data_IF_051942544750
#
_entry.id   IF_051942544750
#
_cell.length_a   1.000
_cell.length_b   1.000
_cell.length_c   1.000
_cell.angle_alpha   90.00
_cell.angle_beta   90.00
_cell.angle_gamma   90.00
#
_symmetry.space_group_name_H-M   'P 1'
#
loop_
_entity.id
_entity.type
_entity.pdbx_description
1 polymer ?
#
# COMPACT_ATOMS: atom_id res chain seq x y z
N UNK A 1 41.17 -25.52 -8.87
CA UNK A 1 40.09 -25.72 -7.94
C UNK A 1 38.76 -24.96 -7.78
N UNK A 2 37.93 -25.58 -8.29
CA UNK A 2 36.70 -24.36 -8.22
C UNK A 2 35.73 -24.86 -7.08
N UNK A 3 35.66 -23.75 -6.65
CA UNK A 3 34.60 -23.54 -5.09
C UNK A 3 33.57 -23.11 -5.45
N UNK A 4 32.26 -24.55 -5.51
CA UNK A 4 30.96 -24.12 -5.69
C UNK A 4 30.44 -23.55 -4.08
N UNK A 5 30.21 -22.13 -3.96
CA UNK A 5 29.66 -21.53 -3.35
C UNK A 5 28.07 -22.05 -2.88
N UNK A 6 27.48 -23.16 -2.05
CA UNK A 6 26.30 -23.78 -2.24
C UNK A 6 25.35 -22.75 -1.53
N UNK A 7 23.99 -21.50 -2.12
CA UNK A 7 23.40 -21.00 -1.21
C UNK A 7 22.47 -21.71 -0.83
N UNK A 8 22.48 -21.40 0.38
CA UNK A 8 21.55 -22.12 1.56
C UNK A 8 20.24 -21.44 1.11
N UNK A 9 19.22 -22.28 0.55
CA UNK A 9 17.74 -21.62 -0.10
C UNK A 9 16.73 -21.78 1.77
N UNK A 10 16.51 -20.49 2.23
CA UNK A 10 15.68 -21.28 3.20
C UNK A 10 14.35 -21.25 2.50
N UNK A 11 14.03 -22.62 2.85
CA UNK A 11 12.75 -23.12 2.28
C UNK A 11 11.19 -22.65 3.70
N UNK A 12 10.47 -21.34 3.02
CA UNK A 12 9.20 -20.90 4.02
C UNK A 12 8.82 -22.07 4.17
N UNK A 13 8.60 -23.42 4.95
CA UNK A 13 7.81 -23.99 5.18
C UNK A 13 6.30 -23.60 5.58
N UNK A 14 5.19 -24.08 4.74
CA UNK A 14 3.88 -23.69 5.13
C UNK A 14 3.57 -24.11 6.76
N UNK A 15 2.81 -23.38 7.94
CA UNK A 15 2.77 -23.61 9.02
C UNK A 15 2.17 -24.62 9.14
N UNK A 16 2.66 -26.11 9.98
CA UNK A 16 1.94 -27.37 10.20
C UNK A 16 1.08 -27.16 11.28
N UNK A 17 -0.02 -28.15 11.37
CA UNK A 17 -1.30 -27.83 11.92
C UNK A 17 -0.64 -27.67 13.57
N UNK A 18 0.46 -28.57 13.97
CA UNK A 18 1.28 -27.91 15.23
C UNK A 18 1.96 -27.14 15.82
N UNK A 19 2.11 -26.25 14.59
CA UNK A 19 2.54 -24.95 15.01
C UNK A 19 1.65 -24.29 15.20
N UNK A 20 0.29 -24.36 14.69
CA UNK A 20 -0.56 -23.39 14.78
C UNK A 20 -1.23 -24.15 16.55
N UNK A 21 -1.73 -25.00 16.82
CA UNK A 21 -1.78 -25.49 18.32
C UNK A 21 -1.00 -24.68 19.15
N UNK A 22 -0.10 -24.90 19.09
CA UNK A 22 1.26 -24.00 20.27
C UNK A 22 1.34 -22.62 20.21
N UNK A 23 1.39 -22.11 18.78
CA UNK A 23 0.53 -20.32 18.79
C UNK A 23 -0.67 -20.19 19.76
N UNK A 24 -1.38 -21.06 19.72
CA UNK A 24 -2.77 -20.62 20.34
C UNK A 24 -2.75 -20.95 21.47
N UNK A 25 -2.13 -21.59 22.55
CA UNK A 25 -1.82 -22.02 23.61
C UNK A 25 -1.06 -20.78 24.01
N UNK A 26 0.13 -20.83 23.23
CA UNK A 26 1.09 -19.54 23.41
C UNK A 26 0.14 -18.27 23.76
N UNK A 27 -0.79 -17.53 22.97
CA UNK A 27 -1.87 -16.86 22.75
C UNK A 27 -2.47 -16.55 23.93
N UNK A 28 -3.26 -17.71 24.39
CA UNK A 28 -3.93 -18.06 25.68
C UNK A 28 -3.34 -17.68 27.15
N UNK A 29 -1.86 -18.25 27.03
CA UNK A 29 -1.06 -17.91 28.16
C UNK A 29 -0.86 -16.55 28.60
N UNK A 30 -0.51 -16.11 27.02
CA UNK A 30 -0.30 -14.52 27.51
C UNK A 30 -1.62 -13.44 27.65
N UNK A 31 -3.25 -14.43 27.17
CA UNK A 31 -4.10 -13.66 27.32
C UNK A 31 -4.36 -12.19 26.22
N UNK A 32 -3.89 -12.61 25.00
CA UNK A 32 -3.50 -11.90 23.86
C UNK A 32 -4.69 -12.07 23.14
N UNK A 33 -6.03 -11.20 23.54
CA UNK A 33 -7.00 -10.54 22.64
C UNK A 33 -6.54 -11.03 20.85
N UNK A 34 -6.71 -12.42 20.36
CA UNK A 34 -6.46 -12.44 19.18
C UNK A 34 -6.92 -12.32 17.71
N UNK A 35 -8.33 -12.27 18.37
CA UNK A 35 -9.24 -11.37 17.39
C UNK A 35 -10.19 -10.17 17.77
N UNK A 36 -10.44 -9.56 16.35
CA UNK A 36 -11.09 -8.15 16.81
C UNK A 36 -12.05 -8.33 17.82
N UNK A 37 -12.63 -7.81 18.52
CA UNK A 37 -14.09 -7.55 18.92
C UNK A 37 -15.18 -7.33 18.16
N UNK A 38 -15.37 -7.17 16.87
CA UNK A 38 -16.30 -7.01 15.66
C UNK A 38 -16.25 -8.66 15.30
N UNK A 39 -15.35 -9.18 15.15
CA UNK A 39 -15.43 -9.87 14.42
C UNK A 39 -15.91 -11.65 15.13
N UNK A 40 -16.06 -11.23 16.85
CA UNK A 40 -16.18 -12.00 17.53
C UNK A 40 -17.79 -12.30 17.77
N UNK A 41 -18.28 -10.49 17.69
CA UNK A 41 -20.14 -10.85 17.83
C UNK A 41 -20.45 -11.13 15.97
N UNK A 42 -19.12 -11.16 14.84
CA UNK A 42 -20.05 -11.71 13.98
C UNK A 42 -19.73 -13.06 13.70
N UNK A 43 -18.86 -13.59 14.41
CA UNK A 43 -19.22 -15.33 14.55
C UNK A 43 -20.46 -16.05 15.53
N UNK A 44 -20.66 -14.84 16.79
CA UNK A 44 -21.62 -15.35 17.46
C UNK A 44 -22.85 -14.90 16.80
N UNK A 45 -23.06 -14.23 16.02
CA UNK A 45 -24.36 -13.73 15.46
C UNK A 45 -25.00 -15.17 14.43
N UNK A 46 -23.69 -15.45 13.59
CA UNK A 46 -24.16 -16.20 12.47
C UNK A 46 -23.34 -17.34 12.39
N UNK A 47 -22.17 -17.49 13.30
CA UNK A 47 -21.61 -19.36 13.31
C UNK A 47 -22.12 -20.15 14.29
N UNK A 48 -22.03 -19.39 15.80
CA UNK A 48 -22.46 -20.34 16.69
C UNK A 48 -23.64 -20.22 16.92
N UNK A 49 -24.52 -19.65 16.51
CA UNK A 49 -26.35 -19.59 17.03
C UNK A 49 -26.50 -20.69 16.18
N UNK A 50 -26.99 -22.28 17.27
CA UNK A 50 -27.35 -23.05 16.63
C UNK A 50 -28.76 -22.69 15.50
N UNK A 51 -28.42 -23.07 14.72
CA UNK A 51 -29.52 -23.16 13.54
C UNK A 51 -30.96 -23.83 14.04
N UNK A 52 -32.22 -23.18 14.62
CA UNK A 52 -33.55 -23.95 14.68
C UNK A 52 -33.25 -25.14 14.24
N UNK A 53 -33.54 -25.89 13.92
CA UNK A 53 -33.88 -27.34 14.04
C UNK A 53 -35.61 -27.40 13.99
N UNK A 54 -36.15 -26.80 12.94
CA UNK A 54 -37.43 -27.05 12.52
C UNK A 54 -37.82 -28.80 13.03
N UNK A 55 -38.24 -29.13 13.64
CA UNK A 55 -38.80 -30.13 14.00
C UNK A 55 -39.05 -31.12 13.56
N UNK A 56 -37.89 -32.53 13.77
CA UNK A 56 -38.23 -33.57 13.47
C UNK A 56 -38.78 -34.35 14.08
N UNK A 57 -40.37 -34.73 13.21
CA UNK A 57 -40.83 -35.85 13.45
C UNK A 57 -41.51 -36.55 12.17
N UNK A 58 -40.79 -37.78 11.82
CA UNK A 58 -41.52 -38.44 11.15
C UNK A 58 -40.74 -38.35 9.50
N UNK A 59 -39.69 -39.14 9.46
CA UNK A 59 -39.23 -39.30 8.07
C UNK A 59 -38.60 -40.84 8.20
N UNK A 60 -39.77 -42.07 7.80
CA UNK A 60 -39.77 -43.37 7.30
C UNK A 60 -38.57 -43.59 6.57
N UNK A 61 -37.66 -44.22 6.64
CA UNK A 61 -36.53 -44.64 5.33
C UNK A 61 -37.35 -45.34 4.15
N UNK A 62 -38.41 -44.78 3.48
CA UNK A 62 -38.58 -45.58 2.09
C UNK A 62 -37.41 -44.73 0.95
N UNK A 63 -37.05 -45.65 0.68
CA UNK A 63 -36.47 -45.99 -0.96
C UNK A 63 -37.23 -45.43 -1.91
N UNK A 64 -37.15 -43.65 -1.73
CA UNK A 64 -38.10 -43.19 -2.89
C UNK A 64 -36.80 -43.23 -4.10
N UNK A 65 -37.00 -43.99 -5.44
CA UNK A 65 -35.90 -44.10 -6.66
C UNK A 65 -36.87 -43.12 -7.53
N UNK A 66 -36.94 -41.76 -7.20
CA UNK A 66 -37.74 -40.62 -8.11
C UNK A 66 -36.86 -39.27 -7.34
N UNK A 67 -35.98 -38.58 -8.08
CA UNK A 67 -35.77 -37.39 -8.04
C UNK A 67 -37.26 -36.94 -7.63
N UNK A 68 -37.25 -36.10 -6.42
CA UNK A 68 -38.00 -34.59 -6.09
C UNK A 68 -37.82 -33.92 -6.90
N UNK A 69 -37.92 -33.36 -7.94
CA UNK A 69 -38.22 -32.25 -8.91
C UNK A 69 -38.26 -31.17 -7.30
N UNK A 70 -37.50 -30.71 -7.10
CA UNK A 70 -38.15 -29.50 -6.16
C UNK A 70 -39.39 -29.00 -6.38
N UNK A 71 -40.08 -29.13 -5.47
CA UNK A 71 -41.20 -28.33 -5.56
C UNK A 71 -41.65 -26.73 -6.47
N UNK A 72 -41.89 -26.43 -7.48
CA UNK A 72 -41.32 -25.19 -8.47
C UNK A 72 -41.23 -23.84 -7.21
N UNK A 73 -42.04 -23.95 -6.18
CA UNK A 73 -41.71 -22.84 -5.22
C UNK A 73 -40.83 -22.80 -4.55
N UNK A 74 -40.11 -24.10 -4.02
CA UNK A 74 -38.84 -23.52 -3.41
C UNK A 74 -37.95 -23.07 -4.17
N UNK A 75 -37.61 -23.71 -5.70
CA UNK A 75 -36.77 -23.57 -7.01
C UNK A 75 -37.17 -22.23 -6.63
N UNK A 76 -38.04 -21.24 -6.45
CA UNK A 76 -37.87 -19.71 -7.41
C UNK A 76 -37.82 -19.03 -6.01
N UNK A 77 -37.75 -19.57 -4.63
CA UNK A 77 -37.26 -18.67 -3.62
C UNK A 77 -35.76 -18.87 -3.62
N UNK A 78 -35.00 -20.10 -4.40
CA UNK A 78 -33.56 -20.05 -3.79
C UNK A 78 -33.33 -19.33 -5.18
N UNK A 79 -33.70 -19.39 -6.24
CA UNK A 79 -33.32 -18.38 -7.45
C UNK A 79 -33.71 -17.03 -6.95
N UNK A 80 -34.52 -16.33 -6.06
CA UNK A 80 -34.44 -15.08 -5.68
C UNK A 80 -33.47 -14.80 -4.69
N UNK A 81 -33.19 -15.57 -3.80
CA UNK A 81 -32.43 -15.22 -2.82
C UNK A 81 -30.62 -15.49 -3.62
N UNK A 82 -30.85 -16.20 -4.82
CA UNK A 82 -29.29 -16.41 -5.61
C UNK A 82 -29.27 -15.12 -6.32
N UNK A 83 -30.40 -14.23 -6.39
CA UNK A 83 -30.44 -13.12 -7.96
C UNK A 83 -30.21 -12.06 -6.60
N UNK A 84 -30.43 -12.30 -6.03
CA UNK A 84 -30.15 -10.92 -4.78
C UNK A 84 -29.03 -10.95 -4.13
N UNK A 85 -28.07 -11.62 -3.90
CA UNK A 85 -26.94 -12.45 -3.53
C UNK A 85 -25.60 -11.78 -4.73
N UNK A 86 -26.19 -12.11 -5.98
CA UNK A 86 -25.73 -11.58 -7.38
C UNK A 86 -25.42 -10.20 -7.22
N UNK A 87 -26.83 -9.22 -7.23
CA UNK A 87 -26.80 -8.43 -7.05
C UNK A 87 -26.17 -7.54 -5.97
N UNK A 88 -25.85 -7.95 -4.98
CA UNK A 88 -25.17 -7.42 -3.54
C UNK A 88 -23.82 -7.24 -3.87
N UNK A 89 -23.16 -8.60 -4.75
CA UNK A 89 -22.19 -9.08 -4.94
C UNK A 89 -21.82 -7.75 -6.08
N UNK A 90 -22.62 -7.42 -6.78
CA UNK A 90 -22.64 -6.48 -8.15
C UNK A 90 -22.05 -5.36 -7.47
N UNK A 91 -23.06 -4.64 -6.39
CA UNK A 91 -23.09 -3.77 -5.81
C UNK A 91 -21.99 -3.68 -4.91
N UNK A 92 -21.37 -4.21 -4.03
CA UNK A 92 -20.12 -4.13 -3.40
C UNK A 92 -18.53 -4.09 -4.80
N UNK A 93 -18.62 -4.88 -5.40
CA UNK A 93 -17.75 -4.46 -6.17
C UNK A 93 -17.78 -3.36 -7.25
N UNK A 94 -19.01 -2.93 -7.46
CA UNK A 94 -19.09 -1.41 -7.92
C UNK A 94 -18.12 -0.15 -6.75
N UNK A 95 -18.61 -0.83 -5.54
CA UNK A 95 -18.36 0.46 -4.54
C UNK A 95 -16.60 0.04 -4.34
N UNK A 96 -16.53 -0.95 -4.68
CA UNK A 96 -14.93 -1.37 -4.15
C UNK A 96 -14.16 -0.43 -5.45
N UNK A 97 -14.60 -0.68 -6.80
CA UNK A 97 -14.28 0.43 -8.02
C UNK A 97 -13.90 1.53 -7.92
N UNK A 98 -15.06 2.17 -7.29
CA UNK A 98 -15.02 4.03 -7.09
C UNK A 98 -14.10 4.02 -6.07
N UNK A 99 -14.31 2.97 -4.81
CA UNK A 99 -13.06 3.78 -3.86
C UNK A 99 -11.57 3.58 -4.50
N UNK A 100 -11.19 2.57 -5.27
CA UNK A 100 -9.77 2.77 -5.83
C UNK A 100 -10.00 4.06 -6.94
N UNK A 101 -10.91 4.14 -7.36
CA UNK A 101 -10.81 5.40 -8.45
C UNK A 101 -10.45 6.48 -7.32
N UNK A 102 -10.82 6.84 -6.30
CA UNK A 102 -10.88 7.44 -5.33
C UNK A 102 -9.56 7.55 -4.53
N UNK A 103 -8.98 6.72 -4.24
CA UNK A 103 -7.45 6.55 -3.56
C UNK A 103 -6.45 7.02 -4.64
N UNK A 104 -6.68 6.33 -6.47
CA UNK A 104 -5.92 6.94 -6.93
C UNK A 104 -5.83 8.64 -7.68
N UNK A 105 -6.84 9.08 -7.17
CA UNK A 105 -7.31 10.37 -7.13
C UNK A 105 -5.79 10.94 -5.86
N UNK A 106 -6.46 10.63 -5.14
CA UNK A 106 -5.73 11.15 -3.82
C UNK A 106 -4.51 10.98 -4.07
N UNK A 107 -4.24 9.58 -4.67
CA UNK A 107 -2.10 9.58 -4.99
C UNK A 107 -1.93 10.02 -6.00
N UNK A 108 -2.41 10.32 -7.11
CA UNK A 108 -2.09 11.44 -8.12
C UNK A 108 -1.65 12.96 -7.50
N UNK A 109 -2.78 13.56 -6.66
CA UNK A 109 -2.63 14.77 -5.57
C UNK A 109 -1.30 14.69 -4.88
N UNK A 110 -1.14 13.78 -4.04
CA UNK A 110 -0.23 13.69 -3.06
C UNK A 110 1.05 13.84 -3.94
N UNK A 111 1.06 12.86 -5.26
CA UNK A 111 2.31 13.08 -5.98
C UNK A 111 2.42 14.66 -6.73
N UNK A 112 1.90 14.93 -6.72
CA UNK A 112 1.63 16.69 -7.46
C UNK A 112 1.55 17.69 -6.50
N UNK A 113 1.34 17.19 -5.21
CA UNK A 113 1.99 18.30 -4.01
C UNK A 113 3.29 18.47 -3.98
N UNK A 114 3.72 17.15 -3.52
CA UNK A 114 5.17 16.52 -3.38
C UNK A 114 5.98 17.25 -4.20
N UNK A 115 5.97 17.44 -5.37
CA UNK A 115 6.61 17.30 -6.62
C UNK A 115 6.86 19.55 -6.41
N UNK A 116 5.78 19.92 -6.50
CA UNK A 116 5.34 21.58 -6.16
C UNK A 116 5.80 21.75 -5.04
N UNK A 117 5.67 21.41 -3.43
CA UNK A 117 6.63 21.74 -2.59
C UNK A 117 7.85 21.44 -2.66
N UNK A 118 8.46 20.26 -3.37
CA UNK A 118 10.17 19.94 -3.38
C UNK A 118 10.60 21.32 -4.78
N UNK A 119 9.87 21.77 -5.62
CA UNK A 119 10.12 23.20 -6.55
C UNK A 119 10.48 24.18 -5.41
N UNK A 120 9.02 24.34 -5.01
CA UNK A 120 9.59 26.13 -3.67
C UNK A 120 10.49 25.54 -2.49
N UNK A 121 10.90 24.45 -2.45
CA UNK A 121 11.92 24.34 -1.45
C UNK A 121 13.42 24.63 -2.20
N UNK A 122 13.48 24.09 -3.26
CA UNK A 122 14.75 24.57 -4.51
C UNK A 122 14.39 26.11 -5.05
N UNK A 123 13.23 26.80 -5.28
CA UNK A 123 13.25 28.20 -5.44
C UNK A 123 13.63 29.32 -4.39
N UNK A 124 13.40 28.83 -3.18
CA UNK A 124 13.61 29.26 -1.84
C UNK A 124 15.34 29.30 -1.53
N UNK A 125 15.98 28.19 -2.45
CA UNK A 125 17.29 27.98 -1.77
C UNK A 125 18.09 28.27 -2.58
N UNK A 126 17.41 28.64 -4.30
CA UNK A 126 18.29 29.67 -5.45
C UNK A 126 18.14 31.27 -4.95
N UNK A 127 17.18 31.68 -4.02
CA UNK A 127 16.71 33.00 -3.54
C UNK A 127 17.70 33.26 -2.63
N UNK A 128 17.90 32.16 -1.78
CA UNK A 128 18.82 32.26 -0.38
C UNK A 128 20.13 32.43 -0.94
N UNK A 129 20.90 31.66 -1.96
CA UNK A 129 22.12 32.07 -2.47
C UNK A 129 22.28 33.03 -3.54
N UNK A 130 21.35 33.22 -4.14
CA UNK A 130 21.02 34.73 -4.89
C UNK A 130 21.07 35.89 -3.97
N UNK A 131 20.52 36.37 -3.03
CA UNK A 131 20.75 37.24 -1.74
C UNK A 131 22.30 37.26 -1.31
N UNK A 132 22.75 35.79 -1.01
CA UNK A 132 23.94 35.90 -0.26
C UNK A 132 25.54 35.97 -1.44
N UNK A 133 24.85 36.39 -2.53
CA UNK A 133 25.46 36.66 -3.76
C UNK A 133 25.52 37.92 -3.76
N UNK A 134 24.60 38.62 -4.02
CA UNK A 134 24.46 40.03 -4.16
C UNK A 134 24.79 40.58 -2.75
N UNK A 135 24.75 40.25 -1.78
CA UNK A 135 25.67 40.65 -0.46
C UNK A 135 27.02 40.91 -0.49
N UNK A 136 27.16 39.49 -1.26
CA UNK A 136 28.73 39.48 -0.99
C UNK A 136 29.13 40.45 -2.37
N UNK A 137 28.51 40.92 -3.06
CA UNK A 137 28.87 41.61 -4.26
C UNK A 137 28.73 43.40 -3.64
N UNK A 138 27.41 43.60 -2.71
CA UNK A 138 27.83 45.13 -2.19
C UNK A 138 29.04 44.91 -1.31
N UNK A 139 29.57 44.25 -0.76
CA UNK A 139 30.44 44.11 0.43
C UNK A 139 31.73 44.45 -0.28
N UNK A 140 31.71 43.78 -1.58
CA UNK A 140 33.19 44.33 -2.54
C UNK A 140 32.98 45.67 -3.21
N UNK A 141 31.95 46.33 -3.14
CA UNK A 141 31.86 47.24 -3.69
C UNK A 141 32.42 48.37 -2.72
N UNK A 142 32.07 48.62 -1.11
CA UNK A 142 32.62 49.20 -0.05
C UNK A 142 34.19 48.99 0.29
N UNK A 143 34.25 47.43 -0.22
CA UNK A 143 36.03 47.38 0.09
C UNK A 143 36.83 47.46 -0.62
N UNK A 144 36.90 48.79 -2.14
CA UNK A 144 37.30 48.46 -2.97
C UNK A 144 38.28 47.31 -3.73
N UNK A 145 38.07 46.12 -3.32
CA UNK A 145 38.44 44.90 -3.95
C UNK A 145 37.93 44.75 -5.42
N UNK A 146 38.83 44.24 -6.27
CA UNK A 146 38.78 44.04 -7.58
C UNK A 146 37.24 43.52 -7.81
N UNK A 147 36.56 43.86 -8.53
CA UNK A 147 35.14 42.98 -8.94
C UNK A 147 35.77 41.38 -9.23
N UNK A 148 35.27 40.44 -8.48
CA UNK A 148 35.04 38.93 -8.65
C UNK A 148 36.14 38.22 -7.75
N UNK A 149 37.04 39.28 -6.66
CA UNK A 149 37.72 38.43 -5.84
C UNK A 149 37.23 37.66 -5.15
N UNK A 150 36.10 37.43 -4.23
CA UNK A 150 35.04 36.74 -3.18
C UNK A 150 34.27 35.54 -3.81
N UNK A 151 33.92 35.72 -5.70
CA UNK A 151 33.18 34.37 -5.82
C UNK A 151 33.72 33.56 -5.86
N UNK A 152 33.05 32.73 -4.94
CA UNK A 152 33.34 31.21 -4.20
C UNK A 152 32.95 30.35 -5.90
N UNK A 153 33.72 30.19 -6.66
CA UNK A 153 33.60 28.60 -7.61
C UNK A 153 33.18 27.55 -7.00
N UNK A 154 32.16 27.23 -6.92
CA UNK A 154 31.90 26.04 -6.06
C UNK A 154 32.63 24.57 -6.74
N UNK A 155 33.30 24.56 -7.67
CA UNK A 155 34.59 23.82 -7.69
C UNK A 155 35.44 24.04 -8.00
N UNK A 156 36.14 25.21 -7.09
CA UNK A 156 37.67 25.74 -6.96
C UNK A 156 38.12 23.81 -6.46
N UNK A 157 37.57 23.81 -5.38
CA UNK A 157 38.28 22.32 -4.20
C UNK A 157 38.32 21.25 -5.36
N UNK A 158 37.72 21.52 -6.33
CA UNK A 158 37.80 19.77 -7.25
C UNK A 158 38.75 20.35 -8.42
N UNK A 159 39.77 21.88 -8.35
CA UNK A 159 40.58 21.92 -9.72
C UNK A 159 39.86 22.85 -10.58
N UNK A 160 38.75 22.49 -10.68
CA UNK A 160 37.93 23.30 -11.52
C UNK A 160 37.79 24.66 -11.78
N UNK A 161 38.47 25.87 -12.46
CA UNK A 161 38.21 27.11 -12.92
C UNK A 161 36.99 27.71 -13.96
N UNK A 162 36.84 29.02 -13.82
CA UNK A 162 35.86 29.24 -14.98
C UNK A 162 36.59 28.82 -16.34
N UNK A 163 38.02 28.87 -16.62
CA UNK A 163 38.80 28.87 -17.80
C UNK A 163 38.78 27.40 -18.10
N UNK A 164 38.78 26.25 -17.23
CA UNK A 164 38.74 25.03 -17.53
C UNK A 164 36.66 24.63 -17.97
N UNK A 165 36.01 25.36 -17.47
CA UNK A 165 34.37 25.60 -18.06
C UNK A 165 34.22 25.89 -19.30
N UNK A 166 35.05 26.69 -19.44
CA UNK A 166 34.38 27.77 -20.99
C UNK A 166 35.41 26.95 -22.68
N UNK A 167 36.12 26.29 -21.82
CA UNK A 167 36.90 25.56 -23.06
C UNK A 167 36.30 24.17 -23.72
N UNK A 168 35.62 23.71 -22.85
CA UNK A 168 34.52 22.40 -22.79
C UNK A 168 33.37 22.81 -23.25
N UNK A 169 32.86 23.14 -24.28
CA UNK A 169 31.50 23.41 -25.07
C UNK A 169 30.45 21.89 -25.21
N UNK A 170 29.64 21.83 -23.80
CA UNK A 170 29.33 20.76 -23.66
C UNK A 170 27.96 20.47 -24.97
N UNK A 171 27.71 20.31 -26.05
CA UNK A 171 26.77 20.08 -26.87
C UNK A 171 25.50 19.21 -26.03
N UNK A 172 24.74 20.07 -25.96
CA UNK A 172 23.28 19.15 -25.54
C UNK A 172 22.98 18.59 -26.53
N UNK A 173 22.83 16.64 -26.63
CA UNK A 173 21.84 15.78 -27.48
C UNK A 173 20.76 16.64 -26.84
#
# INVERSE_FOLDING_TARGET
MKTQRKRKTSHVLAPTEADLKQLKETATKLKLNTRRPSYLVWREEYIDKPKIQKSSDQFEVAKSTKCEKWTNDRQVRINDSLDWIRSQLAEMRRMDQNLAQQFLGIRREITRLKLKKSCEAHEDMLDDAAIGMEELQELSKVLDEPHGSYAPSPLKHLGVTKMNLSSRRFSTC
#
